data_IF_087906987557
#
_entry.id   IF_087906987557
#
_cell.length_a   1.000
_cell.length_b   1.000
_cell.length_c   1.000
_cell.angle_alpha   90.00
_cell.angle_beta   90.00
_cell.angle_gamma   90.00
#
_symmetry.space_group_name_H-M   'P 1'
#
loop_
_entity.id
_entity.type
_entity.pdbx_description
1 polymer ?
#
# COMPACT_ATOMS: atom_id res chain seq x y z
N UNK A 1 42.75 15.82 -13.96
CA UNK A 1 41.10 16.00 -14.34
C UNK A 1 40.81 14.45 -14.42
N UNK A 2 40.32 14.11 -13.68
CA UNK A 2 39.58 12.58 -13.13
C UNK A 2 38.02 12.82 -13.31
N UNK A 3 37.26 12.38 -14.39
CA UNK A 3 35.98 12.89 -14.88
C UNK A 3 35.40 11.77 -13.60
N UNK A 4 34.09 12.29 -12.77
CA UNK A 4 33.47 11.89 -12.10
C UNK A 4 32.56 11.21 -13.28
N UNK A 5 32.21 9.63 -13.39
CA UNK A 5 30.98 9.49 -14.21
C UNK A 5 29.46 9.57 -13.31
N UNK A 6 28.53 10.09 -13.94
CA UNK A 6 27.93 10.76 -13.02
C UNK A 6 26.38 8.99 -13.11
N UNK A 7 26.80 8.38 -13.48
CA UNK A 7 25.75 7.15 -14.10
C UNK A 7 25.27 6.19 -13.23
N UNK A 8 25.91 6.43 -11.78
CA UNK A 8 25.26 5.61 -10.52
C UNK A 8 23.58 5.51 -10.18
N UNK A 9 22.76 6.52 -11.14
CA UNK A 9 21.23 6.96 -10.89
C UNK A 9 20.63 6.03 -11.75
N UNK A 10 21.26 4.73 -12.80
CA UNK A 10 20.33 4.12 -13.38
C UNK A 10 19.94 2.72 -12.82
N UNK A 11 20.02 2.74 -11.78
CA UNK A 11 19.64 1.09 -10.98
C UNK A 11 18.51 0.60 -10.63
N UNK A 12 17.20 1.50 -10.96
CA UNK A 12 15.93 0.33 -10.52
C UNK A 12 15.04 0.38 -11.98
N UNK A 13 15.15 -0.90 -12.63
CA UNK A 13 14.11 -1.04 -14.12
C UNK A 13 12.99 -1.17 -12.92
N UNK A 14 11.69 -0.91 -13.66
CA UNK A 14 10.64 -0.75 -13.05
C UNK A 14 10.03 -2.31 -13.07
N UNK A 15 10.71 -3.16 -13.41
CA UNK A 15 10.42 -4.92 -13.11
C UNK A 15 11.06 -5.04 -11.62
N UNK A 16 12.34 -4.16 -11.62
CA UNK A 16 13.36 -5.02 -10.09
C UNK A 16 12.36 -4.44 -9.24
N UNK A 17 11.81 -3.48 -9.02
CA UNK A 17 11.17 -2.89 -8.15
C UNK A 17 10.21 -3.58 -7.78
N UNK A 18 9.11 -4.23 -9.00
CA UNK A 18 7.96 -4.59 -9.09
C UNK A 18 7.97 -6.43 -7.76
N UNK A 19 9.38 -6.72 -8.74
CA UNK A 19 9.71 -8.20 -7.58
C UNK A 19 9.94 -8.03 -6.65
N UNK A 20 10.37 -6.62 -6.24
CA UNK A 20 11.04 -6.28 -4.62
C UNK A 20 9.54 -6.42 -3.94
N UNK A 21 8.90 -5.26 -4.12
CA UNK A 21 7.30 -5.67 -3.70
C UNK A 21 6.34 -7.02 -3.49
N UNK A 22 6.75 -7.47 -4.22
CA UNK A 22 6.10 -9.01 -4.49
C UNK A 22 6.97 -9.84 -3.07
N UNK A 23 8.68 -9.63 -2.87
CA UNK A 23 9.53 -10.58 -2.07
C UNK A 23 8.82 -9.83 -0.93
N UNK A 24 8.66 -8.68 -0.31
CA UNK A 24 8.18 -7.83 0.76
C UNK A 24 6.93 -8.15 1.13
N UNK A 25 6.05 -8.60 0.05
CA UNK A 25 4.80 -8.45 0.88
C UNK A 25 4.60 -10.21 0.86
N UNK A 26 5.20 -11.05 0.17
CA UNK A 26 5.59 -12.41 0.53
C UNK A 26 6.10 -12.66 2.02
N UNK A 27 6.95 -11.80 2.22
CA UNK A 27 7.73 -11.88 4.03
C UNK A 27 6.91 -11.75 4.46
N UNK A 28 6.18 -10.74 4.69
CA UNK A 28 4.59 -10.21 5.45
C UNK A 28 3.84 -11.28 5.91
N UNK A 29 3.50 -12.11 4.80
CA UNK A 29 2.35 -13.70 4.69
C UNK A 29 3.57 -14.65 5.22
N UNK A 30 4.82 -14.91 4.83
CA UNK A 30 5.46 -15.87 6.38
C UNK A 30 5.47 -15.74 7.81
N UNK A 31 5.77 -14.58 7.67
CA UNK A 31 6.23 -13.92 9.34
C UNK A 31 4.87 -14.04 9.85
N UNK A 32 3.42 -13.73 9.29
CA UNK A 32 2.30 -14.40 9.44
C UNK A 32 1.50 -15.53 9.91
N UNK A 33 2.21 -16.19 8.75
CA UNK A 33 1.87 -17.74 8.86
C UNK A 33 2.40 -18.44 10.08
N UNK A 34 3.80 -18.12 10.39
CA UNK A 34 4.66 -18.55 11.56
C UNK A 34 4.13 -18.36 12.88
N UNK A 35 2.87 -17.44 12.69
CA UNK A 35 3.06 -16.74 14.32
C UNK A 35 3.89 -15.67 14.64
N UNK A 36 4.40 -15.14 14.16
CA UNK A 36 5.75 -14.14 14.48
C UNK A 36 5.47 -12.52 14.10
N UNK A 37 4.70 -12.27 15.13
CA UNK A 37 4.30 -11.08 15.36
C UNK A 37 5.53 -10.03 15.32
N UNK A 38 6.48 -10.34 15.92
CA UNK A 38 8.07 -8.92 15.52
C UNK A 38 8.11 -9.06 14.19
N UNK A 39 8.87 -10.20 13.65
CA UNK A 39 8.51 -10.24 12.08
C UNK A 39 7.59 -9.74 11.47
N UNK A 40 6.42 -9.78 11.60
CA UNK A 40 5.56 -9.40 10.85
C UNK A 40 5.17 -7.87 11.03
N UNK A 41 5.95 -6.72 12.55
CA UNK A 41 5.65 -5.51 12.19
C UNK A 41 7.00 -5.08 11.52
N UNK A 42 8.29 -5.96 11.50
CA UNK A 42 9.11 -5.37 11.08
C UNK A 42 9.11 -5.59 9.33
N UNK A 43 8.13 -6.87 8.76
CA UNK A 43 8.58 -6.83 6.89
C UNK A 43 7.29 -5.90 6.72
N UNK A 44 5.97 -5.72 7.50
CA UNK A 44 4.84 -4.63 7.10
C UNK A 44 5.71 -2.87 6.86
N UNK A 45 6.59 -2.83 8.37
CA UNK A 45 7.30 -1.61 7.86
C UNK A 45 8.51 -1.29 7.07
N UNK A 46 9.26 -2.34 6.32
CA UNK A 46 9.66 -2.42 5.25
C UNK A 46 8.68 -2.56 4.13
N UNK A 47 7.42 -3.09 3.62
CA UNK A 47 6.84 -3.11 2.43
C UNK A 47 6.40 -1.90 2.54
N UNK A 48 5.33 -1.01 3.45
CA UNK A 48 5.08 0.30 3.38
C UNK A 48 6.40 1.68 3.51
N UNK A 49 7.31 1.10 3.78
CA UNK A 49 8.36 1.94 3.37
C UNK A 49 8.87 1.61 1.40
N UNK A 50 8.63 0.49 1.11
CA UNK A 50 8.28 0.44 -0.31
C UNK A 50 7.42 0.87 -1.39
N UNK A 51 6.29 0.74 -0.38
CA UNK A 51 5.47 1.17 -1.16
C UNK A 51 5.11 3.05 -1.12
N UNK A 52 5.77 3.66 -0.18
CA UNK A 52 6.10 5.05 -0.25
C UNK A 52 7.11 5.94 -1.31
N UNK A 53 7.98 4.70 -1.76
CA UNK A 53 8.62 5.19 -2.43
C UNK A 53 7.84 4.92 -4.08
N UNK A 54 7.39 3.94 -4.14
CA UNK A 54 6.52 4.41 -5.24
C UNK A 54 5.29 5.84 -5.60
N UNK A 55 4.82 5.90 -4.57
CA UNK A 55 3.92 7.03 -3.98
C UNK A 55 5.30 8.61 -5.08
N UNK A 56 5.91 8.26 -4.26
CA UNK A 56 6.92 9.45 -4.75
C UNK A 56 7.50 9.65 -6.14
N UNK A 57 7.86 8.21 -6.30
CA UNK A 57 7.52 8.37 -7.90
C UNK A 57 6.93 8.72 -8.80
N UNK A 58 5.79 8.65 -8.09
CA UNK A 58 4.29 9.06 -9.15
C UNK A 58 3.56 10.31 -8.95
N UNK A 59 4.74 11.19 -8.33
CA UNK A 59 3.90 12.42 -7.55
C UNK A 59 3.08 12.28 -6.55
N UNK A 60 2.93 11.54 -5.88
CA UNK A 60 1.65 11.54 -4.74
C UNK A 60 2.05 11.16 -3.46
N UNK A 61 1.71 12.23 -3.02
CA UNK A 61 2.10 12.47 -1.26
C UNK A 61 1.45 11.41 -0.58
N UNK A 62 2.67 10.88 0.70
CA UNK A 62 2.04 10.18 1.72
C UNK A 62 0.39 10.48 2.09
N UNK A 63 0.34 11.99 2.39
CA UNK A 63 -0.66 12.82 2.90
C UNK A 63 -1.96 12.32 2.08
N UNK A 64 -2.05 12.27 1.10
CA UNK A 64 -3.52 11.93 0.24
C UNK A 64 -4.02 10.68 0.71
N UNK A 65 -2.54 9.83 0.41
CA UNK A 65 -2.98 8.33 0.77
C UNK A 65 -3.64 8.34 2.27
N UNK A 66 -3.14 8.98 3.26
CA UNK A 66 -3.81 8.52 4.14
C UNK A 66 -5.10 9.33 4.40
N UNK A 67 -4.93 9.90 4.00
CA UNK A 67 -6.47 10.82 3.47
C UNK A 67 -7.65 10.04 3.33
N UNK A 68 -7.64 9.61 2.16
CA UNK A 68 -8.24 8.60 1.45
C UNK A 68 -8.61 7.18 2.02
N UNK A 69 -7.49 6.87 2.74
CA UNK A 69 -7.81 6.17 3.61
C UNK A 69 -8.79 6.16 4.54
N UNK A 70 -8.27 7.21 5.31
CA UNK A 70 -8.99 7.87 6.27
C UNK A 70 -10.73 7.99 6.39
N UNK A 71 -10.88 8.66 5.23
CA UNK A 71 -12.13 8.47 4.22
C UNK A 71 -13.15 7.57 3.89
N UNK A 72 -12.44 6.16 3.59
CA UNK A 72 -12.72 5.04 3.33
C UNK A 72 -12.96 4.51 4.78
N UNK A 73 -12.55 4.42 5.75
CA UNK A 73 -12.66 3.99 7.41
C UNK A 73 -14.31 4.43 7.39
N UNK A 74 -14.48 6.15 7.38
CA UNK A 74 -15.58 7.02 7.89
C UNK A 74 -16.45 6.82 7.15
N UNK A 75 -16.35 6.52 5.32
CA UNK A 75 -17.18 6.68 4.64
C UNK A 75 -18.59 4.72 5.28
N UNK A 76 -17.21 4.34 5.52
CA UNK A 76 -17.72 2.47 5.92
C UNK A 76 -18.89 2.72 7.56
N UNK A 77 -18.07 3.17 7.95
CA UNK A 77 -18.82 3.50 9.61
C UNK A 77 -20.13 4.44 9.54
N UNK A 78 -19.96 5.43 8.32
CA UNK A 78 -21.02 6.19 8.27
C UNK A 78 -22.14 5.41 7.37
N UNK A 79 -22.05 3.78 6.47
CA UNK A 79 -22.80 3.84 5.91
C UNK A 79 -23.52 2.40 6.78
N UNK A 80 -22.32 2.01 7.90
CA UNK A 80 -22.81 0.88 8.73
C UNK A 80 -23.96 1.66 10.05
N UNK A 81 -23.56 2.98 10.28
CA UNK A 81 -24.67 3.38 11.25
C UNK A 81 -25.94 3.28 10.41
N UNK A 82 -25.95 3.80 8.68
CA UNK A 82 -27.20 3.85 8.10
C UNK A 82 -27.67 2.17 8.03
N UNK A 83 -27.45 1.74 8.41
CA UNK A 83 -27.76 0.33 8.37
C UNK A 83 -27.66 -0.48 6.94
N UNK A 84 -26.67 0.07 6.47
CA UNK A 84 -26.03 -0.30 5.03
C UNK A 84 -24.83 -1.11 4.89
N UNK A 85 -25.32 -2.25 5.07
CA UNK A 85 -23.81 -3.23 5.28
C UNK A 85 -23.38 -3.63 3.47
N UNK A 86 -22.36 -3.20 3.53
CA UNK A 86 -21.20 -3.45 2.06
C UNK A 86 -21.54 -5.02 1.68
N UNK A 87 -22.41 -5.07 1.00
CA UNK A 87 -22.83 -6.61 0.33
C UNK A 87 -21.23 -7.29 0.09
N UNK A 88 -21.05 -8.71 0.75
CA UNK A 88 -20.26 -9.05 0.41
C UNK A 88 -19.13 -9.76 -0.97
N UNK A 89 -17.94 -8.75 -1.42
CA UNK A 89 -17.38 -8.91 -2.90
C UNK A 89 -18.09 -8.02 -3.91
N UNK A 90 -18.70 -6.56 -3.66
CA UNK A 90 -19.27 -5.67 -4.89
C UNK A 90 -19.10 -4.44 -4.23
N UNK A 91 -18.35 -3.74 -5.23
CA UNK A 91 -18.80 -1.92 -5.03
C UNK A 91 -19.78 -1.54 -4.52
N UNK A 92 -20.23 -0.32 -3.67
CA UNK A 92 -21.30 0.12 -2.71
C UNK A 92 -22.25 0.59 -3.91
N UNK A 93 -23.33 -0.14 -4.11
CA UNK A 93 -24.58 -0.35 -4.83
C UNK A 93 -25.72 0.49 -4.16
N UNK A 94 -26.25 1.95 -4.11
CA UNK A 94 -26.93 2.68 -3.39
C UNK A 94 -27.78 2.00 -3.53
N UNK A 95 -28.76 1.69 -2.53
CA UNK A 95 -30.25 1.41 -1.96
C UNK A 95 -31.05 2.35 -2.50
N UNK A 96 -30.98 3.22 -3.07
CA UNK A 96 -31.81 4.38 -3.36
C UNK A 96 -31.49 4.06 -4.67
N UNK A 97 -33.33 3.40 -5.53
CA UNK A 97 -33.46 3.64 -6.47
C UNK A 97 -34.94 4.03 -6.27
N UNK A 98 -35.63 5.16 -7.56
CA UNK A 98 -37.24 5.12 -7.22
C UNK A 98 -37.85 4.11 -7.76
#
# INVERSE_FOLDING_TARGET
MADMNPDFLSKDSPRNMVDDLVGYASNCLLAYLRNDPKSLVQESAVFLKAIETLWVQHGISEQDVWEEMSQRILLSETLLKRGIRARKGGPYRSTKLP
#
